data_IF_629926229670
#
_entry.id   IF_629926229670
#
_cell.length_a   1.000
_cell.length_b   1.000
_cell.length_c   1.000
_cell.angle_alpha   90.00
_cell.angle_beta   90.00
_cell.angle_gamma   90.00
#
_symmetry.space_group_name_H-M   'P 1'
#
loop_
_entity.id
_entity.type
_entity.pdbx_description
1 polymer ?
#
# COMPACT_ATOMS: atom_id res chain seq x y z
N UNK A 1 -28.00 17.48 -80.22
CA UNK A 1 -27.73 18.78 -79.46
C UNK A 1 -28.03 18.96 -77.95
N UNK A 2 -26.98 19.82 -77.28
CA UNK A 2 -26.60 18.92 -75.65
C UNK A 2 -27.32 19.11 -74.48
N UNK A 3 -27.52 18.28 -73.47
CA UNK A 3 -28.04 18.12 -72.31
C UNK A 3 -27.47 19.09 -71.73
N UNK A 4 -27.60 19.98 -71.04
CA UNK A 4 -27.62 20.92 -69.72
C UNK A 4 -27.00 19.68 -68.58
N UNK A 5 -25.80 20.06 -67.87
CA UNK A 5 -25.72 18.89 -66.64
C UNK A 5 -26.01 20.21 -65.51
N UNK A 6 -27.43 19.51 -64.84
CA UNK A 6 -27.75 20.34 -63.24
C UNK A 6 -26.64 20.18 -62.37
N UNK A 7 -25.91 21.18 -62.30
CA UNK A 7 -24.96 21.85 -60.88
C UNK A 7 -25.47 21.19 -59.58
N UNK A 8 -24.54 19.70 -58.86
CA UNK A 8 -25.03 19.35 -57.74
C UNK A 8 -25.19 20.32 -56.70
N UNK A 9 -25.91 21.52 -56.38
CA UNK A 9 -26.01 22.53 -55.50
C UNK A 9 -26.04 21.75 -54.10
N UNK A 10 -27.20 21.02 -54.03
CA UNK A 10 -27.50 20.45 -52.80
C UNK A 10 -26.46 19.68 -52.07
N UNK A 11 -25.90 18.79 -52.45
CA UNK A 11 -24.87 18.29 -51.40
C UNK A 11 -23.59 19.09 -50.95
N UNK A 12 -23.25 20.20 -51.78
CA UNK A 12 -21.97 21.44 -51.42
C UNK A 12 -22.71 22.16 -50.08
N UNK A 13 -24.06 22.10 -50.05
CA UNK A 13 -24.93 22.78 -48.58
C UNK A 13 -24.53 21.80 -47.70
N UNK A 14 -24.72 20.99 -47.82
CA UNK A 14 -24.93 19.80 -46.60
C UNK A 14 -23.10 19.35 -46.16
N UNK A 15 -22.50 19.25 -47.23
CA UNK A 15 -20.73 19.72 -46.92
C UNK A 15 -20.16 20.39 -45.92
N UNK A 16 -20.66 21.88 -46.25
CA UNK A 16 -20.60 22.97 -45.40
C UNK A 16 -21.55 22.98 -44.60
N UNK A 17 -22.47 22.72 -44.04
CA UNK A 17 -23.19 22.26 -42.60
C UNK A 17 -22.65 21.44 -41.55
N UNK A 18 -22.16 20.42 -42.74
CA UNK A 18 -21.21 19.42 -41.26
C UNK A 18 -19.91 19.72 -41.05
N UNK A 19 -19.34 20.36 -41.75
CA UNK A 19 -18.03 21.28 -41.68
C UNK A 19 -18.05 21.96 -40.12
N UNK A 20 -19.38 23.27 -40.98
CA UNK A 20 -19.38 24.26 -39.60
C UNK A 20 -19.93 23.48 -38.41
N UNK A 21 -20.50 22.59 -38.51
CA UNK A 21 -21.71 21.83 -37.13
C UNK A 21 -19.70 21.38 -36.64
N UNK A 22 -19.13 20.66 -37.20
CA UNK A 22 -17.93 20.23 -36.03
C UNK A 22 -17.13 20.79 -35.87
N UNK A 23 -16.91 22.09 -36.68
CA UNK A 23 -15.86 22.86 -36.10
C UNK A 23 -16.62 23.87 -35.12
N UNK A 24 -17.69 24.09 -35.07
CA UNK A 24 -18.73 24.44 -33.82
C UNK A 24 -18.36 23.70 -32.77
N UNK A 25 -18.27 22.32 -32.75
CA UNK A 25 -18.19 21.17 -31.75
C UNK A 25 -16.57 21.33 -31.19
N UNK A 26 -15.92 21.70 -32.13
CA UNK A 26 -14.20 21.89 -31.75
C UNK A 26 -14.16 23.14 -30.60
N UNK A 27 -14.95 24.26 -31.18
CA UNK A 27 -14.83 25.24 -29.94
C UNK A 27 -15.69 25.45 -28.97
N UNK A 28 -16.34 23.96 -28.72
CA UNK A 28 -17.47 23.80 -27.59
C UNK A 28 -16.89 23.23 -26.43
N UNK A 29 -15.18 22.39 -26.55
CA UNK A 29 -14.74 21.61 -26.04
C UNK A 29 -14.05 22.61 -24.95
N UNK A 30 -14.40 23.05 -23.24
CA UNK A 30 -13.95 23.48 -22.24
C UNK A 30 -12.33 23.13 -22.29
N UNK A 31 -11.66 23.14 -22.96
CA UNK A 31 -10.04 23.28 -22.38
C UNK A 31 -9.93 23.61 -20.88
N UNK A 32 -10.62 22.27 -19.85
CA UNK A 32 -9.99 22.61 -18.53
C UNK A 32 -8.72 22.80 -18.48
N UNK A 33 -8.43 24.54 -18.44
CA UNK A 33 -6.63 24.93 -17.94
C UNK A 33 -5.78 23.93 -16.88
N UNK A 34 -5.29 23.02 -17.14
CA UNK A 34 -4.56 22.06 -16.06
C UNK A 34 -3.85 23.38 -15.70
N UNK A 35 -4.23 23.65 -14.34
CA UNK A 35 -3.29 24.63 -13.34
C UNK A 35 -2.59 23.64 -12.84
N UNK A 36 -1.41 23.72 -13.86
CA UNK A 36 -0.44 23.21 -13.12
C UNK A 36 0.37 23.20 -11.49
N UNK A 37 0.14 22.95 -10.40
CA UNK A 37 0.34 23.02 -9.27
C UNK A 37 2.01 23.79 -8.96
N UNK A 38 2.32 25.22 -9.12
CA UNK A 38 3.07 26.03 -8.46
C UNK A 38 3.51 25.02 -7.54
N UNK A 39 4.54 24.31 -7.45
CA UNK A 39 6.10 23.88 -7.09
C UNK A 39 6.52 25.00 -5.41
N UNK A 40 5.39 25.80 -4.86
CA UNK A 40 5.61 26.05 -3.62
C UNK A 40 5.33 25.28 -2.79
N UNK A 41 6.63 24.36 -3.07
CA UNK A 41 6.50 22.92 -1.88
C UNK A 41 7.57 23.54 -0.95
N UNK A 42 7.31 24.20 -0.21
CA UNK A 42 7.55 23.91 1.24
C UNK A 42 8.08 22.10 1.50
N UNK A 43 9.28 22.30 1.83
CA UNK A 43 9.75 21.24 1.88
C UNK A 43 8.95 20.12 2.30
N UNK A 44 8.68 18.30 1.67
CA UNK A 44 7.87 17.71 2.28
C UNK A 44 8.01 17.17 3.58
N UNK A 45 7.30 17.96 4.74
CA UNK A 45 7.18 17.80 5.77
C UNK A 45 7.23 16.11 6.12
N UNK A 46 8.42 15.49 6.81
CA UNK A 46 8.74 14.25 6.78
C UNK A 46 7.83 13.36 7.61
N UNK A 47 6.73 12.71 6.98
CA UNK A 47 5.71 12.24 7.55
C UNK A 47 6.11 11.34 8.97
N UNK A 48 7.40 10.67 8.50
CA UNK A 48 8.04 10.02 9.62
C UNK A 48 7.80 10.33 11.50
N UNK A 49 8.08 11.97 11.46
CA UNK A 49 8.41 12.37 12.82
C UNK A 49 6.84 12.46 13.64
N UNK A 50 5.84 12.16 13.12
CA UNK A 50 4.55 11.71 13.39
C UNK A 50 3.91 10.51 13.94
N UNK A 51 4.88 9.40 13.32
CA UNK A 51 4.81 8.49 13.60
C UNK A 51 5.43 7.57 14.98
N UNK A 52 4.80 6.99 15.94
CA UNK A 52 5.11 6.51 17.12
C UNK A 52 5.09 5.15 16.81
N UNK A 53 6.16 4.32 17.46
CA UNK A 53 5.96 2.85 17.60
C UNK A 53 6.13 2.71 18.60
N UNK A 54 5.20 1.55 19.58
CA UNK A 54 5.14 0.88 20.95
C UNK A 54 4.78 -0.14 20.60
N UNK A 55 5.81 -0.95 21.37
CA UNK A 55 5.60 -2.70 22.17
C UNK A 55 5.02 -2.68 23.18
N UNK A 56 3.84 -3.25 23.37
CA UNK A 56 3.16 -3.81 24.87
C UNK A 56 3.33 -5.55 24.97
N UNK A 57 3.28 -6.22 26.16
CA UNK A 57 3.04 -7.30 26.53
C UNK A 57 1.64 -7.43 26.70
N UNK A 58 0.72 -8.31 26.32
CA UNK A 58 -0.51 -8.22 26.44
C UNK A 58 -0.94 -9.70 27.12
N UNK A 59 -0.36 -10.52 26.88
CA UNK A 59 -0.63 -11.77 27.58
C UNK A 59 0.46 -12.38 27.90
N UNK A 60 0.63 -13.00 29.22
CA UNK A 60 1.61 -14.02 29.68
C UNK A 60 1.84 -15.70 29.53
N UNK A 61 0.69 -16.25 29.15
CA UNK A 61 0.72 -17.62 29.10
C UNK A 61 -0.75 -17.50 27.60
N UNK A 62 -0.39 -18.05 26.44
CA UNK A 62 0.74 -17.98 25.96
C UNK A 62 1.58 -16.44 25.62
N UNK A 63 2.52 -16.17 25.71
CA UNK A 63 3.04 -14.81 25.96
C UNK A 63 2.95 -13.92 24.39
N UNK A 64 2.07 -12.66 25.06
CA UNK A 64 1.80 -12.08 23.41
C UNK A 64 2.23 -10.39 23.43
N UNK A 65 2.82 -10.44 22.26
CA UNK A 65 3.27 -8.73 22.19
C UNK A 65 2.33 -8.37 20.89
N UNK A 66 1.87 -7.00 21.36
CA UNK A 66 1.17 -6.32 20.42
C UNK A 66 1.83 -5.12 19.91
N UNK A 67 2.71 -4.97 18.99
CA UNK A 67 3.00 -3.91 18.07
C UNK A 67 2.07 -2.60 18.15
N UNK A 68 2.51 -1.41 18.17
CA UNK A 68 1.27 -0.21 17.92
C UNK A 68 1.82 0.77 17.46
N UNK A 69 1.35 1.12 15.87
CA UNK A 69 1.68 2.34 15.41
C UNK A 69 0.77 3.52 15.51
N UNK A 70 0.93 4.40 15.60
CA UNK A 70 0.43 6.11 16.47
C UNK A 70 0.31 7.06 15.56
N UNK A 71 -0.41 7.51 14.75
CA UNK A 71 -0.25 8.81 13.78
C UNK A 71 -0.51 9.97 14.80
N UNK A 72 0.23 11.11 15.43
CA UNK A 72 0.30 11.90 15.99
C UNK A 72 0.26 13.33 15.59
N UNK A 73 0.08 13.34 14.10
CA UNK A 73 -0.02 14.12 13.17
C UNK A 73 -1.69 14.90 13.77
N UNK A 74 -1.87 16.43 13.98
CA UNK A 74 -3.06 16.47 14.51
C UNK A 74 -4.26 16.47 13.35
N UNK A 75 -3.82 16.58 12.09
CA UNK A 75 -5.27 16.61 11.07
C UNK A 75 -5.08 15.82 9.95
N UNK A 76 -3.86 15.35 9.43
CA UNK A 76 -3.53 14.21 8.83
C UNK A 76 -3.53 13.10 8.44
N UNK A 77 -4.58 11.81 8.25
CA UNK A 77 -3.97 10.67 7.83
C UNK A 77 -2.62 10.34 6.87
N UNK A 78 -2.30 9.15 7.80
CA UNK A 78 -0.98 8.58 7.28
C UNK A 78 -1.31 7.20 6.66
N UNK A 79 -0.96 7.09 5.54
CA UNK A 79 -1.56 6.02 5.08
C UNK A 79 0.19 4.81 4.58
N UNK A 80 -0.06 3.69 5.38
CA UNK A 80 0.76 2.99 5.90
C UNK A 80 0.82 1.60 4.91
N UNK A 81 2.13 1.01 3.99
CA UNK A 81 1.76 -0.16 3.41
C UNK A 81 2.45 -0.95 4.84
N UNK A 82 1.73 -1.99 5.11
CA UNK A 82 2.25 -3.12 6.29
C UNK A 82 3.13 -3.78 6.08
N UNK A 83 4.24 -3.97 4.86
CA UNK A 83 4.71 -5.11 4.84
C UNK A 83 6.47 -4.36 5.10
N UNK A 84 6.98 -5.37 5.96
CA UNK A 84 8.11 -5.14 6.50
C UNK A 84 8.26 -3.98 7.64
N UNK A 85 7.01 -3.41 7.84
CA UNK A 85 7.13 -2.94 9.00
C UNK A 85 6.63 -3.39 10.68
N UNK A 86 6.52 -2.80 11.83
CA UNK A 86 5.90 -3.22 12.93
C UNK A 86 4.31 -3.69 12.53
N UNK A 87 3.68 -3.60 11.65
CA UNK A 87 2.42 -3.95 11.58
C UNK A 87 2.14 -5.00 10.54
N UNK A 88 3.32 -5.45 9.93
CA UNK A 88 3.53 -7.11 9.08
C UNK A 88 3.00 -8.20 9.95
N UNK A 89 2.35 -8.97 9.66
CA UNK A 89 1.88 -10.40 10.25
C UNK A 89 3.32 -11.08 10.48
N UNK A 90 4.42 -11.12 9.71
CA UNK A 90 5.23 -11.66 9.99
C UNK A 90 6.51 -11.00 10.63
N UNK A 91 6.66 -9.81 11.08
CA UNK A 91 7.45 -8.90 11.22
C UNK A 91 8.83 -9.72 12.48
N UNK A 92 8.05 -10.57 12.96
CA UNK A 92 9.02 -11.31 13.82
C UNK A 92 9.79 -12.27 13.10
N UNK A 93 9.39 -12.70 12.28
CA UNK A 93 10.25 -13.72 11.50
C UNK A 93 10.76 -13.30 9.88
N UNK A 94 10.74 -11.78 9.72
CA UNK A 94 11.61 -10.98 9.15
C UNK A 94 12.63 -10.35 10.06
N UNK A 95 13.04 -10.74 11.46
CA UNK A 95 14.00 -9.91 11.72
C UNK A 95 13.78 -8.60 12.16
N UNK A 96 12.29 -8.16 11.64
CA UNK A 96 12.51 -6.80 12.51
C UNK A 96 12.62 -6.48 14.17
N UNK A 97 12.09 -7.58 14.41
CA UNK A 97 12.80 -7.17 16.11
C UNK A 97 13.85 -8.10 16.64
N UNK A 98 14.49 -8.03 17.36
CA UNK A 98 15.36 -8.98 18.42
C UNK A 98 15.06 -9.02 19.69
N UNK A 99 14.87 -10.76 20.04
CA UNK A 99 14.83 -10.74 21.24
C UNK A 99 16.06 -11.27 21.74
N UNK A 100 16.08 -10.67 23.45
CA UNK A 100 17.22 -11.18 24.13
C UNK A 100 16.69 -11.68 25.89
N UNK A 101 17.60 -12.26 26.47
CA UNK A 101 17.48 -13.39 27.18
C UNK A 101 17.98 -12.52 28.44
N UNK A 102 16.90 -12.13 29.70
CA UNK A 102 17.41 -11.15 30.91
C UNK A 102 17.97 -9.76 30.63
N UNK A 103 18.32 -9.30 31.11
CA UNK A 103 19.25 -7.49 31.31
C UNK A 103 20.79 -8.15 31.37
N UNK A 104 20.81 -8.32 31.64
CA UNK A 104 22.21 -8.69 32.20
C UNK A 104 23.61 -9.33 31.07
N UNK A 105 22.54 -10.09 29.94
CA UNK A 105 23.97 -11.19 29.33
C UNK A 105 23.82 -10.59 27.52
N UNK A 106 23.06 -10.05 27.48
CA UNK A 106 22.83 -9.54 26.34
C UNK A 106 22.68 -10.74 25.09
N UNK A 107 22.19 -11.78 25.55
CA UNK A 107 22.27 -12.82 24.67
C UNK A 107 20.86 -13.07 23.87
N UNK A 108 20.88 -12.70 22.31
CA UNK A 108 19.94 -12.64 21.57
C UNK A 108 19.40 -13.92 20.99
N UNK A 109 17.87 -13.99 21.38
CA UNK A 109 17.51 -15.44 21.11
C UNK A 109 17.43 -15.36 19.47
N UNK A 110 18.29 -16.60 19.00
CA UNK A 110 18.21 -16.72 17.53
C UNK A 110 17.06 -17.40 16.80
N UNK A 111 16.27 -16.55 16.18
CA UNK A 111 15.07 -16.63 15.58
C UNK A 111 14.82 -16.88 14.01
N UNK A 112 15.09 -17.64 14.06
CA UNK A 112 15.12 -18.15 12.31
C UNK A 112 14.63 -17.23 11.59
N UNK A 113 15.64 -16.27 10.50
CA UNK A 113 14.43 -15.63 9.38
C UNK A 113 14.31 -15.80 8.09
N UNK A 114 13.40 -15.46 7.56
CA UNK A 114 12.77 -16.03 6.70
C UNK A 114 12.81 -14.93 5.52
N UNK A 115 12.90 -15.23 4.40
CA UNK A 115 12.88 -14.27 3.21
C UNK A 115 11.30 -14.61 2.42
N UNK A 116 10.41 -13.33 2.26
CA UNK A 116 9.58 -13.68 1.60
C UNK A 116 9.18 -12.90 0.56
N UNK A 117 8.84 -13.78 -0.66
CA UNK A 117 8.37 -12.98 -2.18
C UNK A 117 7.09 -12.70 -2.23
N UNK A 118 6.60 -11.28 -2.22
CA UNK A 118 5.48 -10.69 -2.16
C UNK A 118 5.01 -10.62 -3.54
N UNK A 119 3.68 -10.54 -4.38
CA UNK A 119 3.28 -10.41 -5.25
C UNK A 119 2.75 -9.06 -5.40
N UNK A 120 3.05 -8.35 -6.40
CA UNK A 120 2.72 -7.27 -6.90
C UNK A 120 1.69 -6.84 -7.82
N UNK A 121 0.74 -6.28 -7.49
CA UNK A 121 0.83 -4.71 -6.51
C UNK A 121 0.31 -5.19 -5.41
N UNK A 122 0.53 -4.76 -4.43
CA UNK A 122 -0.27 -5.22 -2.79
C UNK A 122 -1.48 -4.86 -2.99
N UNK A 123 -1.86 -6.09 -2.05
CA UNK A 123 -3.48 -6.21 -1.79
C UNK A 123 -3.68 -5.13 -1.47
N UNK A 124 -5.63 -4.56 -0.91
CA UNK A 124 -5.81 -3.68 -0.51
C UNK A 124 -5.63 -3.31 1.08
N UNK A 125 -6.09 -4.58 1.59
CA UNK A 125 -5.73 -5.58 2.74
C UNK A 125 -4.26 -4.76 3.16
N UNK A 126 -3.07 -5.03 2.49
CA UNK A 126 -1.68 -4.70 2.84
C UNK A 126 -1.44 -2.99 3.41
N UNK A 127 -2.38 -2.53 2.58
CA UNK A 127 -2.35 -1.07 3.05
C UNK A 127 -3.09 -0.53 4.08
N UNK A 128 -2.87 0.03 4.98
CA UNK A 128 -3.66 0.51 6.37
C UNK A 128 -3.97 2.37 6.49
N UNK A 129 -4.64 2.58 6.62
CA UNK A 129 -4.45 3.79 7.25
C UNK A 129 -5.17 4.43 8.56
N UNK A 130 -3.96 5.79 9.06
CA UNK A 130 -3.75 5.37 10.55
C UNK A 130 -4.44 7.19 10.27
N UNK A 131 -5.78 7.19 11.14
CA UNK A 131 -6.32 8.62 11.18
C UNK A 131 -5.70 9.32 11.63
N UNK A 132 -5.42 10.87 11.50
CA UNK A 132 -4.81 11.90 12.90
C UNK A 132 -5.29 11.47 14.24
N UNK A 133 -4.55 12.76 14.79
CA UNK A 133 -4.95 13.05 16.26
C UNK A 133 -4.82 12.00 17.20
N UNK A 134 -3.99 10.74 16.88
CA UNK A 134 -3.55 9.79 17.91
C UNK A 134 -4.11 8.69 17.49
N UNK A 135 -4.50 8.33 16.13
CA UNK A 135 -5.03 7.40 15.47
C UNK A 135 -3.91 6.19 15.44
N UNK A 136 -4.19 4.66 15.67
CA UNK A 136 -3.78 3.64 15.71
C UNK A 136 -3.98 2.14 15.33
N UNK A 137 -2.90 1.64 14.55
CA UNK A 137 -3.35 0.32 14.31
C UNK A 137 -2.36 -0.72 14.96
N UNK A 138 -2.79 -1.59 15.08
CA UNK A 138 -1.92 -2.69 15.58
C UNK A 138 -1.61 -4.12 15.38
N UNK A 139 -0.89 -5.03 15.65
CA UNK A 139 -0.44 -6.09 15.29
C UNK A 139 -0.04 -6.91 16.35
N UNK A 140 -0.61 -8.05 16.21
CA UNK A 140 -0.22 -9.19 17.71
C UNK A 140 0.41 -9.95 17.06
N UNK A 141 1.24 -10.51 18.08
CA UNK A 141 2.43 -11.75 17.76
C UNK A 141 2.31 -12.44 18.79
N UNK A 142 1.81 -13.74 18.81
CA UNK A 142 1.54 -14.75 20.23
C UNK A 142 3.06 -15.55 19.80
N UNK A 143 4.09 -15.46 21.11
CA UNK A 143 5.05 -16.08 20.95
C UNK A 143 4.80 -17.55 21.78
N UNK A 144 4.75 -18.17 20.56
CA UNK A 144 4.97 -19.84 20.92
C UNK A 144 5.58 -20.74 20.07
N UNK A 145 6.51 -21.84 20.42
CA UNK A 145 7.27 -22.47 19.70
C UNK A 145 6.68 -23.32 18.70
N UNK A 146 7.59 -23.16 17.48
CA UNK A 146 6.67 -23.74 15.97
C UNK A 146 6.60 -25.52 16.32
N UNK A 147 5.29 -25.83 16.52
CA UNK A 147 4.91 -26.98 16.48
C UNK A 147 4.60 -28.27 15.57
N UNK A 148 6.45 -28.09 15.06
CA UNK A 148 7.14 -29.36 14.49
C UNK A 148 7.98 -30.09 14.95
N UNK A 149 7.07 -31.47 14.69
CA UNK A 149 7.40 -32.84 15.45
C UNK A 149 7.97 -33.57 14.36
N UNK A 150 9.19 -33.41 14.76
CA UNK A 150 10.46 -34.12 13.90
C UNK A 150 10.40 -35.77 13.92
N UNK A 151 9.68 -35.94 14.50
CA UNK A 151 9.51 -37.62 14.57
C UNK A 151 8.72 -38.51 14.06
N UNK A 152 8.09 -37.54 13.17
CA UNK A 152 7.48 -38.34 12.35
C UNK A 152 7.75 -37.91 10.54
N UNK A 153 8.75 -37.28 10.87
CA UNK A 153 9.77 -36.99 9.36
C UNK A 153 10.40 -38.16 9.33
N UNK A 154 11.02 -38.73 10.10
CA UNK A 154 11.53 -40.22 10.19
C UNK A 154 11.37 -41.09 9.38
N UNK A 155 10.04 -41.34 9.86
CA UNK A 155 9.09 -43.16 10.00
C UNK A 155 8.98 -43.21 8.58
N UNK A 156 9.13 -42.87 7.12
CA UNK A 156 8.32 -42.59 6.19
C UNK A 156 9.13 -43.21 4.96
N UNK A 157 10.81 -43.42 5.39
CA UNK A 157 11.81 -43.82 3.91
C UNK A 157 12.38 -44.29 4.93
N UNK A 158 12.08 -45.82 5.28
CA UNK A 158 13.16 -46.94 5.32
C UNK A 158 12.11 -48.14 4.68
N UNK A 159 11.61 -48.93 3.58
CA UNK A 159 11.53 -50.03 2.82
C UNK A 159 12.10 -49.80 1.48
N UNK A 160 12.71 -50.46 1.10
CA UNK A 160 13.61 -51.20 0.86
C UNK A 160 14.37 -51.42 -0.54
#
# INVERSE_FOLDING_TARGET
>A
MPRQPSRPILPALLGLLTITALLYYLTLTPTSATKSPTPDAAAPANPLTHLRVSLRQTSTSPPTLTARVTNTHPSTPLTLLTWDTPLDPLALRLGLATVTFGAADDEVLAIPVVQVRRKLPPAADAVVVVEPAGGFAEQEFVLEEPVLDVGRIRGATTEE
#
